data_IF_892974056367
#
_entry.id   IF_892974056367
#
_cell.length_a   1.000
_cell.length_b   1.000
_cell.length_c   1.000
_cell.angle_alpha   90.00
_cell.angle_beta   90.00
_cell.angle_gamma   90.00
#
_symmetry.space_group_name_H-M   'P 1'
#
loop_
_entity.id
_entity.type
_entity.pdbx_description
1 polymer ?
#
# COMPACT_ATOMS: atom_id res chain seq x y z
N UNK A 1 -10.83 -10.98 -0.85
CA UNK A 1 -10.02 -10.36 -0.67
C UNK A 1 -9.23 -10.11 -1.73
N UNK A 2 -8.31 -8.56 -2.17
CA UNK A 2 -7.22 -8.49 -3.10
C UNK A 2 -6.06 -8.40 -2.42
N UNK A 3 -5.30 -8.56 -2.76
CA UNK A 3 -4.00 -8.18 -2.12
C UNK A 3 -2.83 -6.99 -2.81
N UNK A 4 -2.31 -5.86 -2.14
CA UNK A 4 -2.37 -4.71 -2.75
C UNK A 4 -0.82 -4.60 -1.86
N UNK A 5 0.13 -4.20 -2.72
CA UNK A 5 1.49 -3.18 -2.23
C UNK A 5 0.89 -1.59 -1.62
N UNK A 6 1.40 -1.18 -0.42
CA UNK A 6 0.75 0.05 0.14
C UNK A 6 1.27 0.89 -0.72
N UNK A 7 2.35 1.16 -1.38
CA UNK A 7 2.55 2.15 -2.68
C UNK A 7 2.05 2.33 -4.15
N UNK A 8 0.74 1.53 -4.32
CA UNK A 8 0.01 1.05 -5.58
C UNK A 8 -1.04 1.99 -5.24
N UNK A 9 -1.20 2.99 -5.85
CA UNK A 9 -2.86 3.24 -5.96
C UNK A 9 -3.94 2.84 -6.73
N UNK A 10 -5.25 2.69 -5.86
CA UNK A 10 -6.30 2.27 -6.18
C UNK A 10 -7.14 2.86 -7.32
N UNK A 11 -7.60 2.38 -8.69
CA UNK A 11 -8.63 2.89 -9.45
C UNK A 11 -9.79 1.88 -9.39
N UNK A 12 -10.69 2.29 -9.02
CA UNK A 12 -11.70 1.48 -9.11
C UNK A 12 -12.97 1.83 -10.06
N UNK A 13 -13.73 1.10 -10.92
CA UNK A 13 -14.63 1.33 -11.75
C UNK A 13 -15.96 0.49 -11.36
N UNK A 14 -16.66 1.63 -11.29
CA UNK A 14 -18.19 1.06 -11.03
C UNK A 14 -19.10 1.25 -11.93
N UNK A 15 -19.44 0.09 -12.90
CA UNK A 15 -20.91 -0.01 -13.92
C UNK A 15 -22.07 -0.67 -13.52
N UNK A 16 -23.42 0.51 -13.51
CA UNK A 16 -24.27 0.20 -13.62
C UNK A 16 -25.36 -0.79 -15.08
N UNK A 17 -25.38 -2.00 -14.65
CA UNK A 17 -25.85 -3.02 -15.97
C UNK A 17 -27.11 -3.49 -16.10
N UNK A 18 -27.76 -2.84 -15.61
CA UNK A 18 -29.44 -2.64 -15.68
C UNK A 18 -30.24 -1.43 -16.01
N UNK A 19 -31.08 -1.13 -15.50
CA UNK A 19 -31.70 -0.27 -15.94
C UNK A 19 -31.46 1.33 -15.32
N UNK A 20 -30.27 2.08 -15.65
CA UNK A 20 -29.33 3.22 -14.91
C UNK A 20 -29.51 4.49 -15.54
N UNK A 21 -30.86 4.72 -16.31
CA UNK A 21 -31.66 5.79 -16.90
C UNK A 21 -31.90 7.00 -15.69
N UNK A 22 -31.83 6.55 -14.58
CA UNK A 22 -32.70 7.64 -13.20
C UNK A 22 -31.51 7.62 -11.98
N UNK A 23 -30.44 7.44 -12.55
CA UNK A 23 -29.24 7.35 -11.44
C UNK A 23 -29.48 8.75 -10.57
N UNK A 24 -29.68 9.11 -9.56
CA UNK A 24 -29.96 10.48 -8.66
C UNK A 24 -28.38 10.84 -8.21
N UNK A 25 -27.88 9.94 -8.00
CA UNK A 25 -26.10 10.12 -7.41
C UNK A 25 -25.96 8.54 -7.41
N UNK A 26 -24.35 9.19 -7.30
CA UNK A 26 -23.34 7.72 -6.61
C UNK A 26 -22.54 8.24 -5.97
N UNK A 27 -22.29 7.59 -5.13
CA UNK A 27 -21.02 8.18 -3.36
C UNK A 27 -20.36 7.15 -3.26
N UNK A 28 -19.11 7.18 -3.14
CA UNK A 28 -18.34 6.11 -2.98
C UNK A 28 -17.74 5.98 -1.29
N UNK A 29 -17.96 5.48 -0.31
CA UNK A 29 -17.52 5.03 1.11
C UNK A 29 -16.28 4.00 1.04
N UNK A 30 -15.37 4.70 2.08
CA UNK A 30 -13.95 3.72 2.37
C UNK A 30 -14.35 3.25 3.54
N UNK A 31 -13.86 2.13 3.80
CA UNK A 31 -13.81 1.86 5.34
C UNK A 31 -12.41 1.01 5.55
N UNK A 32 -12.10 0.71 6.95
CA UNK A 32 -11.47 0.01 7.73
C UNK A 32 -11.74 -1.25 8.41
N UNK A 33 -11.37 -2.27 8.61
CA UNK A 33 -11.50 -3.48 8.99
C UNK A 33 -10.73 -3.85 10.08
N UNK A 34 -11.42 -4.02 10.96
CA UNK A 34 -11.12 -4.59 12.56
C UNK A 34 -11.06 -5.81 12.06
N UNK A 35 -10.30 -7.04 13.03
CA UNK A 35 -10.50 -8.60 12.97
C UNK A 35 -10.86 -8.50 14.20
N UNK A 36 -11.82 -9.01 14.60
CA UNK A 36 -12.71 -9.81 16.09
C UNK A 36 -11.56 -11.10 16.16
N UNK A 37 -11.04 -11.42 16.90
CA UNK A 37 -10.30 -12.26 17.48
C UNK A 37 -11.13 -13.44 17.55
N UNK A 38 -12.13 -13.34 18.64
CA UNK A 38 -13.40 -14.31 18.58
C UNK A 38 -14.46 -14.30 17.92
N UNK A 39 -14.56 -13.87 16.51
CA UNK A 39 -16.09 -14.18 16.10
C UNK A 39 -15.55 -14.52 14.48
N UNK A 40 -14.53 -14.34 13.84
CA UNK A 40 -13.88 -14.65 12.50
C UNK A 40 -14.84 -13.54 11.51
N UNK A 41 -15.45 -12.65 12.35
CA UNK A 41 -16.24 -11.27 11.57
C UNK A 41 -15.26 -10.14 11.10
N UNK A 42 -14.66 -9.36 10.41
CA UNK A 42 -14.33 -8.33 9.83
C UNK A 42 -15.39 -6.82 10.57
N UNK A 43 -14.98 -6.71 11.29
CA UNK A 43 -15.96 -5.02 11.40
C UNK A 43 -15.29 -3.94 10.64
N UNK A 44 -16.23 -3.63 9.65
CA UNK A 44 -16.19 -2.57 8.97
C UNK A 44 -16.32 -1.39 9.59
N UNK A 45 -15.09 0.04 9.59
CA UNK A 45 -15.63 1.22 10.50
C UNK A 45 -15.19 2.08 9.55
N UNK A 46 -15.94 2.93 9.45
CA UNK A 46 -16.37 4.25 7.70
C UNK A 46 -15.24 5.02 8.19
N UNK A 47 -14.49 5.23 7.08
CA UNK A 47 -12.97 6.13 7.49
C UNK A 47 -13.73 7.58 7.36
N UNK A 48 -14.03 8.44 8.32
CA UNK A 48 -14.49 9.80 8.20
C UNK A 48 -14.14 11.07 7.90
N UNK A 49 -12.48 10.42 7.66
CA UNK A 49 -11.95 11.78 6.69
C UNK A 49 -11.55 11.84 5.19
N UNK A 50 -12.73 10.99 4.58
CA UNK A 50 -12.59 10.86 3.25
C UNK A 50 -13.30 12.76 2.58
N UNK A 51 -13.86 13.31 3.04
CA UNK A 51 -14.28 14.59 3.04
C UNK A 51 -13.41 15.51 2.85
N UNK A 52 -12.28 15.42 4.00
CA UNK A 52 -11.12 16.02 4.29
C UNK A 52 -10.18 16.12 3.35
N UNK A 53 -10.08 14.44 3.04
CA UNK A 53 -8.56 14.31 1.93
C UNK A 53 -9.54 14.14 0.54
N UNK A 54 -10.63 15.12 -0.08
CA UNK A 54 -10.81 15.11 -1.28
C UNK A 54 -9.90 15.50 -2.23
N UNK A 55 -10.03 15.31 -3.35
CA UNK A 55 -8.97 15.85 -4.40
C UNK A 55 -7.37 15.55 -3.66
N UNK A 56 -6.94 15.00 -2.78
CA UNK A 56 -6.05 14.57 -2.21
C UNK A 56 -5.79 13.47 -2.34
N UNK A 57 -6.19 12.15 -1.64
CA UNK A 57 -6.61 11.06 -1.51
C UNK A 57 -7.78 10.53 -1.98
N UNK A 58 -8.57 11.24 -2.26
CA UNK A 58 -9.66 10.60 -2.88
C UNK A 58 -9.95 11.55 -4.00
N UNK A 59 -10.21 10.94 -5.60
CA UNK A 59 -10.71 11.33 -6.48
C UNK A 59 -12.06 10.24 -7.02
N UNK A 60 -12.97 11.46 -7.63
CA UNK A 60 -14.27 11.01 -8.22
C UNK A 60 -14.97 10.14 -7.00
N UNK A 61 -15.38 10.65 -6.08
CA UNK A 61 -16.39 10.04 -4.84
C UNK A 61 -17.37 10.14 -5.52
N UNK A 62 -17.84 10.89 -5.94
CA UNK A 62 -19.40 11.15 -6.10
C UNK A 62 -19.20 10.47 -8.45
N UNK A 63 -18.89 9.62 -8.34
CA UNK A 63 -19.05 9.41 -9.78
C UNK A 63 -18.95 8.04 -9.94
N UNK A 64 -18.88 7.05 -11.34
CA UNK A 64 -18.55 5.40 -11.53
C UNK A 64 -16.76 5.62 -11.28
N UNK A 65 -16.31 6.37 -11.25
CA UNK A 65 -15.05 6.13 -11.77
C UNK A 65 -14.27 6.71 -9.92
N UNK A 66 -13.97 5.70 -9.38
CA UNK A 66 -13.03 6.34 -8.26
C UNK A 66 -11.63 5.94 -8.18
N UNK A 67 -10.87 6.74 -7.45
CA UNK A 67 -9.35 6.66 -7.40
C UNK A 67 -8.75 6.86 -5.62
N UNK A 68 -8.13 6.03 -5.52
CA UNK A 68 -7.73 6.43 -3.82
C UNK A 68 -5.93 6.62 -4.18
N UNK A 69 -5.67 7.58 -3.95
CA UNK A 69 -3.95 7.44 -3.82
C UNK A 69 -3.11 6.06 -3.04
N UNK A 70 -1.99 5.92 -3.31
CA UNK A 70 -1.39 5.49 -2.40
C UNK A 70 -1.05 5.87 -0.75
N UNK A 71 -1.02 7.39 -0.32
CA UNK A 71 -0.93 7.96 0.73
C UNK A 71 -1.74 7.55 1.62
N UNK A 72 -2.95 6.85 0.28
CA UNK A 72 -3.95 6.45 1.97
C UNK A 72 -3.43 5.44 2.36
N UNK A 73 -2.84 4.73 2.18
CA UNK A 73 -2.29 3.74 2.79
C UNK A 73 -0.93 3.44 3.63
N UNK A 74 0.17 4.38 2.93
CA UNK A 74 1.32 4.91 3.30
C UNK A 74 1.08 5.83 4.78
N UNK A 75 -0.13 6.40 4.59
CA UNK A 75 -0.51 7.53 5.77
C UNK A 75 -1.02 6.52 7.10
N UNK A 76 -1.30 5.51 6.56
CA UNK A 76 -2.34 4.38 7.73
C UNK A 76 -1.43 2.94 7.90
N UNK A 77 -0.59 2.62 7.87
CA UNK A 77 0.41 1.69 7.69
C UNK A 77 -0.24 0.30 8.71
N UNK A 78 -0.82 0.70 9.75
CA UNK A 78 -1.33 -0.27 10.64
C UNK A 78 -2.33 -0.79 10.60
N UNK A 79 -2.94 -0.70 9.32
CA UNK A 79 -4.70 -0.78 8.91
C UNK A 79 -4.50 -1.61 7.70
N UNK A 80 -4.40 -2.75 7.85
CA UNK A 80 -4.56 -4.15 6.73
C UNK A 80 -5.53 -4.14 5.88
N UNK A 81 -7.13 -4.09 6.27
CA UNK A 81 -8.47 -4.17 5.72
C UNK A 81 -8.61 -2.76 5.39
N UNK A 82 -9.13 -3.06 4.00
CA UNK A 82 -9.46 -2.07 3.73
C UNK A 82 -10.80 -2.23 2.52
N UNK A 83 -11.94 -1.48 2.82
CA UNK A 83 -13.33 -1.56 2.07
C UNK A 83 -13.77 -0.38 1.23
N UNK A 84 -13.85 -0.76 -0.06
CA UNK A 84 -14.28 0.54 -0.84
C UNK A 84 -15.93 0.08 -1.71
N UNK A 85 -16.57 1.02 -1.10
CA UNK A 85 -17.95 0.29 -1.18
C UNK A 85 -18.66 1.55 -2.31
N UNK A 86 -19.36 1.38 -2.94
CA UNK A 86 -20.14 2.46 -4.46
C UNK A 86 -21.61 1.98 -3.99
N UNK A 87 -22.62 2.93 -3.68
CA UNK A 87 -23.44 3.18 -3.37
C UNK A 87 -24.37 3.98 -4.76
N UNK A 88 -25.09 3.24 -5.61
CA UNK A 88 -26.09 4.25 -6.47
C UNK A 88 -27.28 4.65 -5.75
N UNK A 89 -27.79 6.24 -5.40
CA UNK A 89 -28.98 5.84 -5.41
C UNK A 89 -29.62 5.92 -6.63
N UNK A 90 -30.95 5.99 -6.58
CA UNK A 90 -32.14 5.74 -7.65
C UNK A 90 -33.55 6.30 -7.23
N UNK A 91 -34.42 6.91 -8.04
CA UNK A 91 -35.74 7.43 -7.13
C UNK A 91 -36.23 6.63 -5.98
N UNK A 92 -36.32 5.38 -6.30
CA UNK A 92 -36.96 4.42 -5.56
C UNK A 92 -35.82 3.47 -4.60
N UNK A 93 -34.80 3.23 -5.06
CA UNK A 93 -34.44 2.11 -4.32
C UNK A 93 -32.45 2.64 -4.11
N UNK A 94 -32.03 2.22 -3.54
CA UNK A 94 -30.32 1.96 -3.69
C UNK A 94 -30.09 0.65 -3.74
N UNK A 95 -28.73 1.06 -5.01
CA UNK A 95 -27.72 -0.26 -4.85
C UNK A 95 -26.49 -0.43 -4.49
N UNK A 96 -25.72 -1.21 -3.86
CA UNK A 96 -24.48 -1.23 -3.13
C UNK A 96 -24.07 -2.20 -3.58
N UNK A 97 -22.47 -2.11 -3.66
CA UNK A 97 -21.52 -2.78 -4.11
C UNK A 97 -20.10 -2.60 -3.71
N UNK A 98 -19.30 -3.54 -3.34
CA UNK A 98 -18.08 -3.38 -2.51
C UNK A 98 -17.02 -4.39 -2.86
N UNK A 99 -15.66 -3.72 -2.55
CA UNK A 99 -14.41 -4.39 -3.25
C UNK A 99 -13.85 -4.29 -1.61
N UNK A 100 -13.09 -5.39 -1.31
CA UNK A 100 -12.37 -5.26 -0.25
C UNK A 100 -10.72 -5.82 0.01
N UNK A 101 -9.78 -5.19 0.11
CA UNK A 101 -8.55 -5.27 0.35
C UNK A 101 -8.04 -5.46 1.38
N UNK A 102 -6.80 -6.48 1.13
CA UNK A 102 -5.88 -6.43 1.87
C UNK A 102 -4.08 -6.01 1.72
N UNK A 103 -3.84 -4.57 2.57
CA UNK A 103 -2.80 -4.30 2.26
C UNK A 103 -1.53 -5.08 3.03
N UNK A 104 -0.08 -4.95 2.26
CA UNK A 104 0.93 -5.63 2.24
C UNK A 104 1.50 -4.88 3.58
N UNK A 105 1.99 -5.44 4.73
CA UNK A 105 3.07 -4.66 5.15
C UNK A 105 4.16 -4.98 5.31
N UNK A 106 4.92 -3.97 5.98
CA UNK A 106 6.49 -3.92 5.84
C UNK A 106 6.89 -5.12 6.57
N UNK A 107 7.90 -5.80 6.40
CA UNK A 107 8.48 -6.71 6.72
C UNK A 107 8.94 -6.33 8.79
N UNK A 108 8.94 -6.78 9.70
CA UNK A 108 9.59 -6.19 11.08
C UNK A 108 10.64 -7.27 11.54
N UNK A 109 11.02 -7.09 12.33
CA UNK A 109 11.96 -7.66 13.70
C UNK A 109 13.34 -7.69 13.10
N UNK A 110 13.58 -7.07 11.79
CA UNK A 110 15.03 -7.43 11.31
C UNK A 110 15.72 -5.93 11.65
N UNK A 111 17.11 -6.24 11.08
CA UNK A 111 17.92 -4.88 11.33
C UNK A 111 18.92 -5.41 9.98
N UNK A 112 19.69 -4.11 9.52
CA UNK A 112 20.60 -4.15 8.57
C UNK A 112 21.85 -4.08 9.25
N UNK A 113 23.02 -4.64 8.68
CA UNK A 113 24.30 -3.89 8.95
C UNK A 113 25.28 -4.16 7.67
N UNK A 114 26.35 -3.11 7.45
CA UNK A 114 27.61 -3.44 6.75
C UNK A 114 28.56 -3.42 7.38
N UNK A 115 29.92 -3.60 6.68
CA UNK A 115 30.76 -3.95 7.03
C UNK A 115 31.60 -4.27 6.19
N UNK A 116 32.92 -3.43 6.20
CA UNK A 116 33.43 -2.46 7.15
C UNK A 116 32.55 -1.12 6.53
N UNK A 117 32.84 -0.24 7.83
CA UNK A 117 32.12 1.37 7.71
C UNK A 117 32.64 1.89 6.72
N UNK A 118 34.08 2.17 6.59
CA UNK A 118 34.89 2.49 5.61
C UNK A 118 35.36 1.68 4.45
N UNK A 119 35.50 2.23 2.99
CA UNK A 119 36.59 1.67 2.30
C UNK A 119 36.85 2.22 1.23
N UNK A 120 37.10 1.53 -0.08
CA UNK A 120 37.72 2.43 -1.18
C UNK A 120 36.30 1.50 -2.53
N UNK A 121 36.90 2.31 -3.62
CA UNK A 121 36.28 1.58 -4.76
C UNK A 121 36.53 -0.06 -4.91
N UNK A 122 37.43 -0.53 -4.73
CA UNK A 122 37.82 -1.72 -4.25
C UNK A 122 37.79 -2.78 -3.32
N UNK A 123 37.22 -2.35 -2.05
CA UNK A 123 36.84 -2.91 -1.02
C UNK A 123 35.36 -3.46 -0.79
N UNK A 124 35.34 -4.92 -0.13
CA UNK A 124 33.93 -5.80 -0.46
C UNK A 124 33.62 -5.46 0.50
N UNK A 125 32.41 -4.89 0.98
CA UNK A 125 31.59 -4.84 2.05
C UNK A 125 30.18 -5.96 1.90
N UNK A 126 30.16 -6.32 3.00
CA UNK A 126 29.24 -7.75 3.65
C UNK A 126 28.16 -6.79 4.19
N UNK A 127 27.00 -7.03 3.45
CA UNK A 127 25.98 -6.80 3.92
C UNK A 127 25.35 -7.87 4.58
N UNK A 128 24.33 -7.52 6.02
CA UNK A 128 23.81 -8.49 6.57
C UNK A 128 22.43 -7.94 7.02
N UNK A 129 21.61 -8.87 6.96
CA UNK A 129 19.75 -8.35 7.12
C UNK A 129 19.26 -9.23 7.88
N UNK A 130 20.18 -9.91 8.96
CA UNK A 130 19.07 -10.98 9.63
C UNK A 130 17.57 -10.47 10.17
N UNK A 131 16.83 -11.80 10.57
CA UNK A 131 15.95 -11.88 11.69
C UNK A 131 14.55 -10.73 10.84
N UNK A 132 14.47 -10.52 9.27
CA UNK A 132 13.25 -9.89 8.79
C UNK A 132 12.40 -11.07 8.96
N UNK A 133 11.32 -10.33 9.33
CA UNK A 133 10.18 -11.34 9.30
C UNK A 133 8.96 -11.16 8.34
N UNK A 134 8.77 -11.74 7.73
CA UNK A 134 7.22 -11.33 6.81
C UNK A 134 6.39 -12.68 6.74
N UNK A 135 4.64 -12.31 6.84
CA UNK A 135 4.43 -13.83 6.55
C UNK A 135 4.27 -14.15 4.98
N UNK A 136 4.52 -13.55 4.18
CA UNK A 136 4.37 -13.99 2.67
C UNK A 136 5.92 -14.13 2.59
N UNK A 137 6.99 -13.82 3.38
CA UNK A 137 8.30 -14.21 2.98
C UNK A 137 9.11 -12.75 2.51
N UNK A 138 10.54 -13.14 2.70
CA UNK A 138 11.06 -11.74 2.41
C UNK A 138 11.54 -12.41 0.78
N UNK A 139 10.79 -11.33 -0.31
CA UNK A 139 11.24 -11.60 -1.75
C UNK A 139 12.71 -11.40 -2.14
N UNK A 140 13.57 -10.56 -1.34
CA UNK A 140 14.76 -9.61 -2.00
C UNK A 140 14.93 -8.70 -1.33
N UNK A 141 16.44 -8.38 -0.95
CA UNK A 141 16.85 -7.59 -0.27
C UNK A 141 17.58 -6.10 -0.95
N UNK A 142 17.59 -5.21 -1.50
CA UNK A 142 17.69 -4.48 -2.21
C UNK A 142 18.89 -3.09 -1.48
N UNK A 143 20.38 -2.79 -1.87
CA UNK A 143 21.35 -2.35 -1.54
C UNK A 143 21.06 -0.39 -2.21
N UNK A 144 20.68 0.54 -1.31
CA UNK A 144 20.44 2.15 -1.74
C UNK A 144 21.93 2.87 -1.57
N UNK A 145 22.63 3.65 -1.84
CA UNK A 145 23.30 4.53 -1.84
C UNK A 145 22.80 6.16 -1.54
N UNK A 146 23.11 7.16 -0.93
CA UNK A 146 22.88 8.13 -1.38
C UNK A 146 24.26 8.96 -2.08
N UNK A 147 24.00 10.01 -3.41
CA UNK A 147 24.37 10.90 -3.56
C UNK A 147 24.79 11.99 -2.60
N UNK A 148 25.73 13.10 -3.21
CA UNK A 148 25.71 14.48 -2.42
C UNK A 148 24.22 15.23 -3.10
N UNK A 149 23.56 14.64 -3.54
CA UNK A 149 22.27 15.40 -3.78
C UNK A 149 21.56 13.79 -3.18
N UNK A 150 20.91 14.60 -1.98
CA UNK A 150 19.81 13.76 -0.76
C UNK A 150 18.24 13.38 -1.62
N UNK A 151 18.43 13.83 -2.62
CA UNK A 151 16.96 13.84 -3.44
C UNK A 151 17.00 12.52 -4.19
N UNK A 152 18.59 11.73 -4.28
CA UNK A 152 18.91 11.21 -5.47
C UNK A 152 19.30 9.41 -4.22
N UNK A 153 18.55 8.38 -4.44
CA UNK A 153 19.25 7.44 -4.29
C UNK A 153 19.07 6.86 -5.12
N UNK A 154 20.80 5.71 -5.22
CA UNK A 154 21.19 4.72 -6.69
C UNK A 154 20.79 3.12 -5.88
N UNK A 155 20.31 2.24 -6.71
CA UNK A 155 20.46 1.05 -6.40
C UNK A 155 21.69 0.08 -6.59
N UNK A 156 22.64 -0.58 -5.68
CA UNK A 156 24.09 -0.76 -5.81
C UNK A 156 24.37 -2.09 -6.26
N UNK A 157 23.14 -2.77 -5.06
CA UNK A 157 23.01 -4.55 -5.64
C UNK A 157 21.60 -5.69 -5.05
N UNK A 158 21.59 -6.18 -5.37
CA UNK A 158 20.37 -6.87 -4.70
C UNK A 158 20.68 -8.01 -4.49
N UNK A 159 19.62 -8.77 -3.85
CA UNK A 159 20.29 -10.44 -3.64
C UNK A 159 19.21 -10.82 -2.88
N UNK A 160 18.53 -12.19 -3.26
CA UNK A 160 17.62 -13.10 -2.69
C UNK A 160 17.56 -13.75 -1.36
N UNK A 161 19.15 -13.88 -0.75
CA UNK A 161 19.47 -13.82 0.83
C UNK A 161 19.83 -12.79 1.54
N UNK A 162 19.88 -12.76 2.92
CA UNK A 162 20.20 -11.40 3.91
C UNK A 162 21.47 -11.31 4.02
N UNK A 163 22.44 -12.25 3.49
CA UNK A 163 23.73 -11.90 4.03
C UNK A 163 24.36 -12.37 2.47
N UNK A 164 25.04 -10.87 2.21
CA UNK A 164 25.79 -10.59 0.57
C UNK A 164 26.54 -9.58 0.60
N UNK A 165 28.04 -9.97 -0.27
CA UNK A 165 28.36 -8.94 -1.05
C UNK A 165 28.60 -8.16 -1.46
N UNK A 166 29.28 -7.04 -1.27
CA UNK A 166 28.98 -5.97 -2.72
C UNK A 166 30.68 -5.05 -2.72
N UNK A 167 30.51 -4.43 -3.77
CA UNK A 167 31.14 -3.54 -4.12
C UNK A 167 30.66 -2.03 -4.51
N UNK A 168 30.88 -0.87 -3.59
CA UNK A 168 30.66 0.53 -3.91
C UNK A 168 31.14 1.27 -4.98
N UNK A 169 30.05 2.18 -5.74
CA UNK A 169 30.20 2.49 -6.87
C UNK A 169 31.38 3.46 -6.26
N UNK A 170 32.10 3.97 -7.07
CA UNK A 170 33.32 5.04 -6.98
C UNK A 170 32.35 6.52 -7.06
N UNK A 171 32.22 6.97 -5.68
CA UNK A 171 31.59 8.53 -5.51
C UNK A 171 32.53 9.74 -6.07
#
# INVERSE_FOLDING_TARGET
FQFVNPTTQVALFSVCTENCTTIQNITWNVYYGEVNSSSNFTKWILFNQTNFYQNIWFFGTNTSNFTATNQLFLSNPQLHLWRFEVTYTFISETSVSSLNFIINQPPCNGSCSITPLNGTTTSLFDISCPDWFDEDGIRDYAVYTWTNDLTEQIIVAYSAVPTFQVRLPSG
#
